data_IF_501104098980
#
_entry.id   IF_501104098980
#
_cell.length_a   1.000
_cell.length_b   1.000
_cell.length_c   1.000
_cell.angle_alpha   90.00
_cell.angle_beta   90.00
_cell.angle_gamma   90.00
#
_symmetry.space_group_name_H-M   'P 1'
#
loop_
_entity.id
_entity.type
_entity.pdbx_description
1 polymer ?
#
# COMPACT_ATOMS: atom_id res chain seq x y z
N UNK A 1 -7.56 -14.69 22.42
CA UNK A 1 -6.89 -13.64 22.12
C UNK A 1 -7.55 -12.58 20.78
N UNK A 2 -7.81 -11.95 20.86
CA UNK A 2 -8.18 -11.05 20.24
C UNK A 2 -7.12 -10.86 18.47
N UNK A 3 -7.83 -11.09 17.79
CA UNK A 3 -7.10 -11.18 16.62
C UNK A 3 -6.66 -9.93 15.84
N UNK A 4 -5.31 -9.39 15.90
CA UNK A 4 -5.15 -8.31 15.83
C UNK A 4 -5.01 -7.70 14.23
N UNK A 5 -4.84 -8.45 13.43
CA UNK A 5 -5.39 -8.64 12.00
C UNK A 5 -6.80 -9.61 11.63
N UNK A 6 -7.43 -8.87 10.72
CA UNK A 6 -8.81 -9.70 10.41
C UNK A 6 -8.55 -9.61 8.74
N UNK A 7 -8.85 -10.82 8.47
CA UNK A 7 -9.13 -11.75 6.80
C UNK A 7 -10.67 -12.16 6.67
N UNK A 8 -11.05 -11.20 5.55
CA UNK A 8 -12.49 -11.38 5.03
C UNK A 8 -12.29 -11.10 3.36
N UNK A 9 -13.21 -12.43 2.96
CA UNK A 9 -12.77 -12.47 1.10
C UNK A 9 -13.99 -12.28 0.59
N UNK A 10 -14.05 -11.36 -0.32
CA UNK A 10 -15.31 -11.09 -1.41
C UNK A 10 -15.33 -10.59 -2.53
N UNK A 11 -15.64 -11.51 -3.56
CA UNK A 11 -15.93 -10.89 -4.62
C UNK A 11 -14.77 -10.84 -5.43
N UNK A 12 -13.21 -11.68 -5.51
CA UNK A 12 -12.23 -11.67 -5.33
C UNK A 12 -11.19 -10.42 -4.73
N UNK A 13 -11.64 -10.01 -4.03
CA UNK A 13 -11.02 -9.15 -3.25
C UNK A 13 -10.53 -9.52 -1.85
N UNK A 14 -9.39 -10.03 -1.24
CA UNK A 14 -9.30 -9.89 0.21
C UNK A 14 -9.21 -8.38 1.43
N UNK A 15 -9.71 -8.50 1.76
CA UNK A 15 -9.83 -7.17 2.62
C UNK A 15 -9.16 -7.60 4.22
N UNK A 16 -7.87 -6.93 4.55
CA UNK A 16 -7.00 -6.94 5.65
C UNK A 16 -7.59 -6.01 6.59
N UNK A 17 -7.94 -6.56 8.01
CA UNK A 17 -8.49 -5.11 8.94
C UNK A 17 -7.65 -5.06 9.88
N UNK A 18 -6.81 -4.07 9.63
CA UNK A 18 -6.39 -3.63 11.50
C UNK A 18 -7.25 -3.44 12.67
N UNK A 19 -6.74 -4.39 13.50
CA UNK A 19 -7.65 -4.56 14.86
C UNK A 19 -6.73 -4.50 15.59
N UNK A 20 -6.05 -4.21 16.23
CA UNK A 20 -4.90 -3.97 17.25
C UNK A 20 -5.62 -2.28 18.22
N UNK A 21 -6.60 -2.14 18.68
CA UNK A 21 -7.19 -1.02 18.88
C UNK A 21 -6.60 -0.70 20.66
N UNK A 22 -6.08 0.16 20.89
CA UNK A 22 -7.30 1.91 19.81
C UNK A 22 -5.62 2.39 18.71
N UNK A 23 -4.56 1.53 18.48
CA UNK A 23 -3.74 2.39 17.89
C UNK A 23 -3.40 1.95 16.69
N UNK A 24 -3.80 0.66 16.64
CA UNK A 24 -3.48 -0.51 15.14
C UNK A 24 -2.15 0.07 14.80
N UNK A 25 -0.84 -0.15 16.19
CA UNK A 25 0.40 -0.37 15.58
C UNK A 25 0.78 -1.11 15.35
N UNK A 26 1.88 -0.98 14.34
CA UNK A 26 2.95 -1.87 13.57
C UNK A 26 4.13 -2.35 14.64
N UNK A 27 3.43 -3.30 15.29
CA UNK A 27 4.38 -4.04 16.47
C UNK A 27 4.87 -5.37 15.26
N UNK A 28 5.88 -5.95 15.98
CA UNK A 28 6.29 -7.33 15.47
C UNK A 28 5.22 -8.28 14.96
N UNK A 29 4.58 -8.91 15.80
CA UNK A 29 3.29 -9.49 15.61
C UNK A 29 2.50 -8.88 14.81
N UNK A 30 1.79 -7.64 14.32
CA UNK A 30 1.29 -7.64 13.40
C UNK A 30 2.08 -7.06 11.88
N UNK A 31 3.18 -6.81 12.17
CA UNK A 31 3.87 -7.04 10.80
C UNK A 31 3.93 -7.94 10.07
N UNK A 32 4.44 -9.62 11.08
CA UNK A 32 4.46 -10.58 10.43
C UNK A 32 3.29 -11.09 10.20
N UNK A 33 2.02 -11.06 10.75
CA UNK A 33 0.76 -11.15 10.08
C UNK A 33 0.39 -10.83 9.30
N UNK A 34 0.46 -9.40 9.00
CA UNK A 34 0.65 -8.97 7.38
C UNK A 34 1.23 -9.83 6.35
N UNK A 35 2.54 -9.69 6.60
CA UNK A 35 3.48 -10.45 5.58
C UNK A 35 3.21 -12.11 5.45
N UNK A 36 2.21 -12.80 6.55
CA UNK A 36 1.93 -14.02 6.24
C UNK A 36 0.59 -14.02 5.56
N UNK A 37 -0.18 -12.75 5.54
CA UNK A 37 -1.47 -13.04 4.86
C UNK A 37 -1.28 -12.28 3.40
N UNK A 38 -0.37 -11.41 3.17
CA UNK A 38 0.17 -10.97 2.28
C UNK A 38 0.81 -12.04 1.17
N UNK A 39 1.37 -12.80 1.52
CA UNK A 39 2.08 -14.09 1.34
C UNK A 39 1.20 -15.02 0.53
N UNK A 40 0.40 -15.66 1.41
CA UNK A 40 -0.99 -16.64 1.10
C UNK A 40 -1.79 -15.98 0.41
N UNK A 41 -2.39 -14.62 0.21
CA UNK A 41 -3.16 -14.14 -0.71
C UNK A 41 -2.53 -14.05 -2.17
N UNK A 42 -0.87 -13.72 -2.09
CA UNK A 42 -0.21 -13.76 -3.39
C UNK A 42 -0.53 -15.11 -4.20
N UNK A 43 -0.55 -16.28 -3.82
CA UNK A 43 -0.69 -17.51 -4.09
C UNK A 43 -1.72 -17.71 -4.69
N UNK A 44 -2.82 -17.10 -4.07
CA UNK A 44 -4.57 -17.66 -4.27
C UNK A 44 -5.12 -17.33 -5.29
N UNK A 45 -5.21 -17.55 -6.51
CA UNK A 45 -5.76 -17.42 -8.03
C UNK A 45 -7.14 -16.91 -7.66
N UNK A 46 -7.95 -17.27 -6.93
CA UNK A 46 -9.21 -16.43 -6.82
C UNK A 46 -9.28 -15.02 -6.16
N UNK A 47 -8.06 -15.06 -5.61
CA UNK A 47 -8.27 -13.36 -4.93
C UNK A 47 -7.33 -12.35 -6.12
N UNK A 48 -7.93 -10.81 -6.29
CA UNK A 48 -7.64 -10.39 -7.89
C UNK A 48 -6.86 -8.91 -7.17
N UNK A 49 -7.96 -8.49 -6.08
CA UNK A 49 -7.22 -7.07 -5.03
C UNK A 49 -7.12 -7.28 -3.37
N UNK A 50 -6.22 -6.55 -3.15
CA UNK A 50 -5.72 -6.48 -1.40
C UNK A 50 -6.04 -4.94 -1.24
N UNK A 51 -7.16 -4.90 -0.06
CA UNK A 51 -7.82 -3.69 0.42
C UNK A 51 -7.04 -3.99 2.33
N UNK A 52 -6.28 -2.97 2.42
CA UNK A 52 -5.26 -2.48 3.80
C UNK A 52 -6.67 -1.63 4.43
N UNK A 53 -7.26 -2.17 5.40
CA UNK A 53 -8.12 -1.19 6.32
C UNK A 53 -8.18 -1.48 7.58
N UNK A 54 -8.48 -0.06 8.45
CA UNK A 54 -8.74 -0.42 9.72
C UNK A 54 -10.28 -1.02 10.28
N UNK A 55 -10.19 -1.44 11.27
CA UNK A 55 -11.64 -1.57 12.35
C UNK A 55 -12.22 -0.47 12.97
N UNK A 56 -11.64 0.42 12.89
CA UNK A 56 -11.33 1.66 13.53
C UNK A 56 -11.73 2.94 12.71
N UNK A 57 -12.30 3.90 12.90
CA UNK A 57 -12.76 4.93 11.64
C UNK A 57 -11.73 6.45 12.32
N UNK A 58 -11.52 5.92 14.06
CA UNK A 58 -10.60 7.21 14.31
C UNK A 58 -9.23 7.62 14.02
N UNK A 59 -8.32 5.96 13.62
CA UNK A 59 -7.02 5.53 13.38
C UNK A 59 -7.59 4.39 12.72
N UNK A 60 -6.72 4.88 11.48
CA UNK A 60 -5.75 3.64 10.61
C UNK A 60 -4.70 3.22 11.11
N UNK A 61 -3.68 3.72 11.69
CA UNK A 61 -2.01 3.32 12.34
C UNK A 61 -1.74 4.56 13.13
N UNK A 62 -1.23 4.12 13.83
CA UNK A 62 -0.05 5.17 14.45
C UNK A 62 1.21 4.97 13.96
N UNK A 63 1.98 3.42 13.11
CA UNK A 63 3.07 3.35 13.19
C UNK A 63 3.39 2.63 14.31
N UNK A 64 4.48 2.36 14.34
CA UNK A 64 5.14 1.49 15.54
C UNK A 64 5.09 1.75 16.71
N UNK A 65 4.90 0.63 17.85
CA UNK A 65 4.50 0.84 19.14
C UNK A 65 5.69 1.46 19.48
N UNK A 66 5.69 2.54 20.38
CA UNK A 66 6.13 3.18 21.24
C UNK A 66 6.68 2.31 23.14
N UNK A 67 5.90 1.57 22.92
CA UNK A 67 6.15 0.71 24.34
C UNK A 67 7.28 -0.45 24.10
N UNK A 68 6.97 -1.04 22.43
CA UNK A 68 7.88 -2.04 22.45
C UNK A 68 9.31 -1.54 21.94
N UNK A 69 9.69 -0.18 21.03
CA UNK A 69 10.52 -0.09 20.96
C UNK A 69 11.32 0.69 22.21
N UNK A 70 10.71 1.57 23.28
CA UNK A 70 11.24 1.51 24.88
C UNK A 70 11.42 0.78 25.50
N UNK A 71 10.91 -0.58 25.35
CA UNK A 71 11.55 -2.07 25.98
C UNK A 71 12.75 -2.50 25.28
N UNK A 72 13.19 -2.14 24.21
CA UNK A 72 14.17 -2.71 23.27
C UNK A 72 15.19 -1.33 23.74
N UNK A 73 15.21 -0.46 24.29
CA UNK A 73 15.97 1.29 24.56
C UNK A 73 16.37 0.63 25.94
N UNK A 74 15.24 0.41 27.15
CA UNK A 74 15.86 0.25 28.22
C UNK A 74 16.82 -0.95 28.37
N UNK A 75 16.48 -2.19 27.61
CA UNK A 75 17.74 -3.28 27.56
C UNK A 75 18.47 -3.06 26.85
N UNK A 76 19.26 -2.23 26.08
CA UNK A 76 19.94 -2.48 25.40
C UNK A 76 19.86 -3.25 24.31
N UNK A 77 18.46 -3.35 23.89
CA UNK A 77 18.52 -4.76 22.83
C UNK A 77 18.41 -4.17 21.25
N UNK A 78 19.68 -3.98 20.95
CA UNK A 78 20.07 -3.22 19.47
C UNK A 78 19.60 -5.03 18.41
N UNK A 79 19.44 -5.50 18.77
CA UNK A 79 19.05 -6.74 17.75
C UNK A 79 17.58 -6.30 17.60
N UNK A 80 16.78 -6.77 18.67
CA UNK A 80 15.42 -6.54 18.53
C UNK A 80 15.01 -5.16 17.58
N UNK A 81 15.63 -4.26 18.04
CA UNK A 81 15.88 -2.78 17.33
C UNK A 81 15.87 -3.14 16.01
N UNK A 82 16.83 -3.61 15.62
CA UNK A 82 17.69 -3.84 13.90
C UNK A 82 16.15 -4.61 13.01
N UNK A 83 15.86 -6.11 13.61
CA UNK A 83 14.61 -6.75 13.49
C UNK A 83 13.46 -5.47 13.04
N UNK A 84 12.95 -5.13 14.28
CA UNK A 84 12.13 -4.60 13.94
C UNK A 84 11.76 -3.30 12.60
N UNK A 85 12.56 -3.02 12.67
CA UNK A 85 12.76 -1.35 11.36
C UNK A 85 13.34 -2.56 9.88
N UNK A 86 13.77 -3.51 10.40
CA UNK A 86 13.56 -4.70 9.00
C UNK A 86 12.64 -5.28 8.47
N UNK A 87 11.87 -5.75 9.38
CA UNK A 87 10.89 -6.41 9.23
C UNK A 87 9.83 -5.28 8.64
N UNK A 88 9.21 -4.00 9.38
CA UNK A 88 8.92 -3.27 8.66
C UNK A 88 9.18 -2.57 7.18
N UNK A 89 10.66 -3.10 6.87
CA UNK A 89 11.02 -2.76 5.68
C UNK A 89 10.73 -3.84 4.61
N UNK A 90 10.60 -4.71 5.02
CA UNK A 90 10.56 -5.77 4.41
C UNK A 90 9.14 -6.37 3.89
N UNK A 91 7.90 -5.71 4.76
CA UNK A 91 6.47 -6.07 4.71
C UNK A 91 6.38 -4.64 3.38
N UNK A 92 6.40 -3.67 3.68
CA UNK A 92 6.37 -2.53 2.58
C UNK A 92 6.84 -2.84 1.02
N UNK A 93 8.34 -2.99 1.28
CA UNK A 93 8.96 -3.98 -0.52
C UNK A 93 8.46 -5.04 -0.72
N UNK A 94 7.45 -6.28 0.28
CA UNK A 94 6.49 -7.30 -0.19
C UNK A 94 5.05 -6.45 -0.79
N UNK A 95 4.68 -5.71 -0.04
CA UNK A 95 3.42 -4.79 -1.18
C UNK A 95 3.41 -4.43 -2.45
N UNK A 96 4.76 -3.71 -2.87
CA UNK A 96 4.98 -3.37 -3.65
C UNK A 96 5.05 -4.66 -4.82
N UNK A 97 6.14 -5.53 -4.45
CA UNK A 97 6.67 -6.92 -4.85
C UNK A 97 5.13 -8.12 -5.55
N UNK A 98 4.16 -7.75 -4.88
CA UNK A 98 2.91 -8.78 -4.78
C UNK A 98 2.39 -8.76 -6.67
N UNK A 99 1.80 -9.78 -6.79
CA UNK A 99 1.40 -9.41 -8.25
C UNK A 99 0.22 -8.91 -8.17
N UNK A 100 -0.53 -8.51 -7.01
CA UNK A 100 -1.87 -7.89 -6.72
C UNK A 100 -1.95 -6.44 -6.69
N UNK A 101 -2.75 -5.89 -6.74
CA UNK A 101 -2.50 -4.64 -6.26
C UNK A 101 -3.34 -4.23 -5.08
N UNK A 102 -2.64 -3.86 -4.11
CA UNK A 102 -3.04 -2.91 -2.83
C UNK A 102 -3.46 -1.60 -2.98
N UNK A 103 -4.51 -1.80 -2.05
CA UNK A 103 -5.54 -0.27 -1.79
C UNK A 103 -5.25 -0.02 0.00
N UNK A 104 -4.94 1.08 -0.20
CA UNK A 104 -5.64 1.48 0.95
C UNK A 104 -6.31 2.16 1.31
N UNK A 105 -7.21 1.58 2.20
CA UNK A 105 -8.92 2.47 2.62
C UNK A 105 -8.66 3.18 3.91
N UNK A 106 -8.66 4.60 3.78
CA UNK A 106 -7.86 5.07 5.25
C UNK A 106 -9.25 6.07 5.89
N UNK A 107 -9.70 5.57 7.50
CA UNK A 107 -10.25 6.29 7.86
C UNK A 107 -9.76 6.85 9.20
N UNK A 108 -9.87 8.02 9.86
CA UNK A 108 -9.44 8.77 10.81
C UNK A 108 -7.43 8.92 10.64
N UNK A 109 -6.93 8.68 11.49
CA UNK A 109 -5.25 9.24 11.29
C UNK A 109 -4.19 7.80 10.61
N UNK A 110 -3.28 8.16 9.65
CA UNK A 110 -2.14 7.68 9.55
C UNK A 110 -0.80 8.14 9.67
N UNK A 111 -0.25 7.51 10.59
CA UNK A 111 1.12 8.82 11.11
C UNK A 111 2.84 7.91 11.23
N UNK A 112 3.54 8.21 10.85
CA UNK A 112 5.14 7.65 10.46
C UNK A 112 4.49 6.33 10.04
N UNK A 113 4.85 5.02 10.62
CA UNK A 113 5.12 4.28 9.69
C UNK A 113 3.63 3.58 9.39
N UNK A 114 2.54 3.79 10.07
CA UNK A 114 1.07 3.88 9.46
C UNK A 114 1.24 4.71 7.73
N UNK A 115 1.45 5.99 7.98
CA UNK A 115 1.94 6.67 6.27
C UNK A 115 2.49 5.74 5.61
N UNK A 116 3.34 5.40 6.42
CA UNK A 116 4.46 4.80 5.08
C UNK A 116 3.71 3.65 4.88
N UNK A 117 3.35 2.76 5.21
CA UNK A 117 2.38 1.90 4.66
C UNK A 117 1.01 2.16 3.79
N UNK A 118 0.52 3.33 3.67
CA UNK A 118 -0.02 3.78 3.08
C UNK A 118 0.41 4.05 1.47
N UNK A 119 1.51 4.91 1.78
CA UNK A 119 2.12 5.15 0.62
C UNK A 119 3.00 4.06 -0.10
N UNK A 120 3.67 3.03 0.16
CA UNK A 120 3.67 1.81 -0.19
C UNK A 120 2.49 0.79 -0.77
N UNK A 121 1.36 1.52 -0.62
CA UNK A 121 0.07 0.49 -1.22
C UNK A 121 0.04 1.06 -2.79
N UNK A 122 -0.44 0.55 -3.85
CA UNK A 122 -0.76 1.06 -5.27
C UNK A 122 -1.55 1.99 -5.24
N UNK A 123 -2.41 2.08 -4.31
CA UNK A 123 -3.39 3.23 -3.83
C UNK A 123 -3.80 3.04 -3.04
N UNK A 124 -4.83 4.49 -3.07
CA UNK A 124 -5.02 5.19 -1.60
C UNK A 124 -6.26 5.93 -1.63
N UNK A 125 -6.94 5.84 -0.67
CA UNK A 125 -8.63 6.10 -0.87
C UNK A 125 -9.03 6.50 0.66
N UNK A 126 -9.06 8.09 0.94
CA UNK A 126 -9.23 8.71 1.89
C UNK A 126 -10.68 9.47 2.71
N UNK A 127 -11.18 9.30 4.17
CA UNK A 127 -12.28 9.62 4.21
C UNK A 127 -11.85 11.50 4.37
N UNK A 128 -12.64 12.55 3.86
CA UNK A 128 -12.74 13.72 4.32
C UNK A 128 -11.83 14.21 5.70
N UNK A 129 -12.57 13.68 6.55
CA UNK A 129 -12.08 13.56 7.79
C UNK A 129 -10.58 13.07 8.31
N UNK A 130 -10.09 11.92 7.32
CA UNK A 130 -8.77 11.27 7.65
C UNK A 130 -7.36 12.15 6.99
N UNK A 131 -6.79 12.07 8.17
CA UNK A 131 -5.45 12.63 8.13
C UNK A 131 -3.79 12.11 8.09
N UNK A 132 -2.71 12.57 7.94
CA UNK A 132 -1.17 12.23 7.42
C UNK A 132 -0.57 12.82 8.21
N UNK A 133 0.68 12.06 9.12
CA UNK A 133 1.63 12.54 9.26
C UNK A 133 3.14 12.00 9.18
N UNK A 134 3.79 12.81 9.58
CA UNK A 134 5.25 12.30 9.96
C UNK A 134 6.05 12.56 11.05
N UNK A 135 5.27 12.62 12.03
CA UNK A 135 5.39 13.24 13.08
C UNK A 135 6.58 13.01 14.42
N UNK A 136 7.60 12.00 13.60
CA UNK A 136 8.74 11.79 14.67
C UNK A 136 9.74 13.10 15.39
N UNK A 137 9.67 13.84 14.62
CA UNK A 137 10.77 15.51 15.21
C UNK A 137 9.86 15.33 16.56
N UNK A 138 8.29 15.53 16.65
CA UNK A 138 7.84 15.86 17.78
C UNK A 138 8.38 15.05 19.44
N UNK A 139 9.35 13.94 19.18
CA UNK A 139 9.37 12.66 20.08
C UNK A 139 10.57 12.92 20.40
N UNK A 140 11.60 13.50 19.32
CA UNK A 140 13.20 13.56 19.07
C UNK A 140 13.77 12.31 18.04
N UNK A 141 12.96 12.21 16.92
CA UNK A 141 13.03 11.29 16.33
C UNK A 141 12.77 11.85 15.06
N UNK A 142 13.69 11.19 13.58
CA UNK A 142 13.42 11.24 12.54
C UNK A 142 12.58 10.31 11.63
N UNK A 143 11.17 10.64 11.22
CA UNK A 143 11.17 9.30 9.94
C UNK A 143 11.59 8.85 9.15
N UNK A 144 13.03 7.95 9.40
CA UNK A 144 13.49 8.02 8.35
C UNK A 144 13.53 6.62 7.59
N UNK A 145 12.63 5.62 7.91
CA UNK A 145 11.70 4.80 7.55
C UNK A 145 10.65 4.90 6.89
N UNK A 146 9.89 6.16 7.26
CA UNK A 146 8.67 6.61 6.31
C UNK A 146 8.56 7.44 5.03
N UNK A 147 9.90 8.44 5.34
CA UNK A 147 10.27 8.82 4.67
C UNK A 147 10.59 8.20 2.91
N UNK A 148 11.03 7.11 3.08
CA UNK A 148 11.28 6.42 1.76
C UNK A 148 10.10 6.29 0.99
N UNK A 149 8.69 5.65 1.52
CA UNK A 149 7.91 5.42 0.83
C UNK A 149 7.03 6.60 0.20
N UNK A 150 7.04 7.52 1.40
CA UNK A 150 6.56 8.64 1.48
C UNK A 150 7.38 9.94 0.32
N UNK A 151 8.36 9.72 0.29
CA UNK A 151 9.14 10.95 -0.87
C UNK A 151 9.08 10.04 -2.24
N UNK A 152 8.86 8.93 -2.46
CA UNK A 152 8.69 8.41 -3.84
C UNK A 152 7.23 8.33 -4.10
N UNK A 153 6.32 9.05 -3.43
CA UNK A 153 4.33 9.37 -4.24
C UNK A 153 4.40 10.68 -4.20
N UNK A 154 5.33 11.52 -3.20
CA UNK A 154 5.11 12.94 -3.18
C UNK A 154 6.64 13.89 -3.41
N UNK A 155 6.09 14.96 -3.95
CA UNK A 155 7.16 16.15 -4.34
C UNK A 155 8.09 16.06 -3.47
N UNK A 156 9.30 16.78 -3.23
CA UNK A 156 10.50 16.16 -2.03
C UNK A 156 10.10 17.98 -1.09
N UNK A 157 9.24 18.78 -1.82
CA UNK A 157 8.69 19.97 -0.35
C UNK A 157 7.83 19.71 0.20
N UNK A 158 6.78 19.27 -0.34
CA UNK A 158 5.51 18.76 0.96
C UNK A 158 5.98 17.34 1.40
N UNK A 159 6.68 16.66 1.06
CA UNK A 159 7.70 15.47 2.03
C UNK A 159 8.34 16.63 3.11
N UNK A 160 9.71 17.16 2.75
CA UNK A 160 10.24 18.09 3.72
C UNK A 160 9.38 19.00 4.99
N UNK A 161 8.42 19.16 4.25
CA UNK A 161 7.12 20.15 5.00
C UNK A 161 6.88 19.32 6.27
N UNK A 162 6.17 18.04 6.00
CA UNK A 162 5.79 16.63 6.24
C UNK A 162 6.77 16.30 7.69
N UNK A 163 8.09 16.38 7.25
CA UNK A 163 9.20 15.51 7.97
C UNK A 163 9.88 16.42 9.47
N UNK A 164 9.44 17.50 8.74
CA UNK A 164 10.06 19.17 9.82
C UNK A 164 9.63 19.59 10.56
N UNK A 165 8.24 20.20 10.29
CA UNK A 165 7.11 20.26 11.55
C UNK A 165 6.15 19.12 11.75
N UNK A 166 6.36 18.11 11.64
CA UNK A 166 5.82 16.67 12.24
C UNK A 166 4.13 17.09 12.36
N UNK A 167 4.05 18.12 11.77
CA UNK A 167 2.02 18.49 11.74
C UNK A 167 1.67 17.44 11.26
N UNK A 168 0.06 16.97 11.32
CA UNK A 168 -0.70 16.81 10.77
C UNK A 168 -1.28 17.44 9.04
N UNK A 169 -1.29 16.94 8.09
CA UNK A 169 -1.98 17.33 6.74
C UNK A 169 -3.18 16.87 6.80
N UNK A 170 -4.50 17.52 6.74
CA UNK A 170 -5.60 16.86 5.89
C UNK A 170 -5.74 16.00 4.44
N UNK A 171 -6.78 15.39 4.62
CA UNK A 171 -7.01 14.68 3.30
C UNK A 171 -7.10 15.58 1.80
N UNK A 172 -7.79 16.44 1.84
CA UNK A 172 -7.24 17.08 0.58
C UNK A 172 -6.19 17.55 0.05
N UNK A 173 -5.47 18.39 1.38
CA UNK A 173 -3.90 18.31 1.08
C UNK A 173 -2.95 17.17 0.65
N UNK A 174 -3.40 16.02 0.91
CA UNK A 174 -2.67 14.45 0.79
C UNK A 174 -3.22 14.23 -0.99
N UNK A 175 -4.49 14.10 -0.94
CA UNK A 175 -4.90 14.23 -2.94
C UNK A 175 -4.08 14.85 -3.44
N UNK A 176 -3.88 16.50 -3.04
CA UNK A 176 -3.11 17.81 -3.38
C UNK A 176 -1.91 17.38 -4.07
N UNK A 177 -1.10 16.82 -3.21
CA UNK A 177 0.27 16.53 -3.44
C UNK A 177 0.44 15.07 -3.84
N UNK A 178 -0.31 14.23 -3.82
CA UNK A 178 -0.37 12.91 -4.63
C UNK A 178 -0.01 11.72 -3.32
N UNK A 179 -0.36 12.06 -2.37
CA UNK A 179 -0.34 11.22 -1.63
C UNK A 179 -1.29 9.74 -1.65
N UNK A 180 -2.49 10.71 -1.61
CA UNK A 180 -3.44 9.72 -1.96
C UNK A 180 -4.39 9.84 -3.28
N UNK A 181 -5.03 9.15 -3.54
CA UNK A 181 -5.86 9.11 -5.19
C UNK A 181 -6.75 10.09 -5.06
N UNK A 182 -8.17 9.72 -3.86
CA UNK A 182 -8.77 10.97 -3.81
C UNK A 182 -9.25 10.77 -2.21
N UNK A 183 -9.74 11.93 -2.16
CA UNK A 183 -10.77 12.18 -0.46
C UNK A 183 -12.12 12.07 -0.71
N UNK A 184 -13.15 11.15 0.06
CA UNK A 184 -14.84 11.65 -0.27
C UNK A 184 -15.23 11.38 1.36
N UNK A 185 -16.64 11.37 1.42
CA UNK A 185 -17.49 11.35 2.55
C UNK A 185 -17.06 9.89 3.20
N UNK A 186 -17.13 9.79 4.66
CA UNK A 186 -16.88 8.86 5.17
C UNK A 186 -18.00 7.14 4.71
N UNK A 187 -19.27 8.15 4.36
CA UNK A 187 -20.19 7.35 4.11
C UNK A 187 -20.16 6.56 2.59
N UNK A 188 -18.95 7.38 1.75
CA UNK A 188 -19.21 7.04 0.20
C UNK A 188 -17.51 6.16 0.38
N UNK A 189 -16.57 6.17 0.90
CA UNK A 189 -15.30 5.32 1.11
C UNK A 189 -15.54 4.12 0.76
N UNK A 190 -16.33 3.17 0.89
CA UNK A 190 -16.53 1.99 1.21
C UNK A 190 -16.82 1.41 -0.62
N UNK A 191 -17.67 2.17 -0.97
CA UNK A 191 -18.15 2.60 -2.46
C UNK A 191 -17.00 2.70 -3.91
N UNK A 192 -16.64 3.79 -3.29
CA UNK A 192 -15.42 4.52 -3.94
C UNK A 192 -14.22 3.45 -4.44
N UNK A 193 -13.79 2.82 -2.74
CA UNK A 193 -12.56 1.83 -2.90
C UNK A 193 -13.25 0.41 -3.86
N UNK A 194 -14.98 0.27 -3.55
CA UNK A 194 -15.20 -1.26 -4.73
C UNK A 194 -15.04 -0.80 -6.03
N UNK A 195 -15.96 0.39 -6.34
CA UNK A 195 -15.68 0.66 -7.66
C UNK A 195 -14.01 0.06 -8.41
N UNK A 196 -12.87 0.92 -7.46
CA UNK A 196 -11.86 0.70 -8.00
C UNK A 196 -10.77 -0.47 -7.93
N UNK A 197 -12.01 -1.71 -7.11
CA UNK A 197 -11.51 -3.25 -7.30
C UNK A 197 -11.81 -3.44 -8.08
N UNK A 198 -13.55 -3.25 -8.45
CA UNK A 198 -14.28 -4.11 -9.39
C UNK A 198 -13.44 -3.27 -11.18
N UNK A 199 -13.12 -1.96 -11.22
CA UNK A 199 -12.09 -1.58 -12.31
C UNK A 199 -11.16 -2.53 -12.62
N UNK A 200 -10.60 -3.04 -11.44
CA UNK A 200 -9.11 -3.65 -11.58
C UNK A 200 -9.62 -5.10 -11.95
N UNK A 201 -10.37 -5.88 -11.18
CA UNK A 201 -11.06 -7.12 -11.35
C UNK A 201 -11.38 -7.63 -12.57
N UNK A 202 -12.03 -6.49 -13.29
CA UNK A 202 -12.31 -6.72 -14.90
C UNK A 202 -11.11 -6.64 -15.73
N UNK A 203 -9.93 -6.55 -15.75
CA UNK A 203 -8.97 -7.09 -16.62
C UNK A 203 -8.03 -8.23 -16.12
N UNK A 204 -7.20 -8.19 -17.08
CA UNK A 204 -6.43 -9.42 -17.20
C UNK A 204 -5.74 -9.20 -15.86
N UNK A 205 -5.27 -10.51 -15.00
CA UNK A 205 -4.59 -10.53 -13.94
C UNK A 205 -3.31 -10.61 -14.12
N UNK A 206 -3.07 -11.66 -15.18
CA UNK A 206 -1.40 -11.32 -15.72
C UNK A 206 -0.90 -10.40 -15.97
N UNK A 207 -1.28 -9.95 -17.05
CA UNK A 207 -0.76 -7.77 -17.64
C UNK A 207 -1.30 -7.29 -16.25
N UNK A 208 -1.96 -7.08 -15.37
CA UNK A 208 -1.53 -6.36 -14.14
C UNK A 208 -0.58 -6.92 -13.09
N UNK A 209 -0.39 -8.09 -13.13
CA UNK A 209 0.65 -8.62 -12.09
C UNK A 209 2.33 -8.09 -13.18
N UNK A 210 2.14 -7.91 -14.09
CA UNK A 210 3.19 -7.88 -15.30
C UNK A 210 3.45 -6.22 -15.20
N UNK A 211 3.08 -5.35 -15.19
CA UNK A 211 2.30 -4.00 -15.20
C UNK A 211 3.04 -3.25 -14.18
N UNK A 212 2.70 -3.73 -13.13
CA UNK A 212 2.60 -3.35 -11.56
C UNK A 212 4.12 -3.83 -11.22
N UNK A 213 4.46 -4.78 -11.57
CA UNK A 213 6.53 -5.65 -11.46
C UNK A 213 7.23 -4.31 -12.33
N UNK A 214 6.83 -4.12 -13.88
CA UNK A 214 7.35 -3.08 -14.63
C UNK A 214 7.75 -1.96 -13.70
N UNK A 215 6.26 -1.18 -13.11
CA UNK A 215 6.44 -0.15 -12.69
C UNK A 215 7.43 0.31 -11.73
N UNK A 216 7.60 -0.80 -10.90
CA UNK A 216 8.47 -0.27 -9.53
C UNK A 216 10.08 -0.47 -9.68
N UNK A 217 9.97 -1.51 -10.78
CA UNK A 217 11.28 -1.64 -11.40
C UNK A 217 12.37 -0.64 -12.54
N UNK A 218 11.28 0.11 -12.95
CA UNK A 218 11.67 0.89 -14.01
C UNK A 218 11.97 1.81 -13.21
N UNK A 219 10.95 2.45 -12.17
CA UNK A 219 11.20 3.79 -11.67
C UNK A 219 12.20 4.34 -10.54
N UNK A 220 13.09 3.00 -10.60
CA UNK A 220 14.70 3.11 -9.96
C UNK A 220 15.81 2.82 -10.97
N UNK A 221 15.50 2.66 -12.51
CA UNK A 221 15.87 2.85 -13.60
C UNK A 221 16.73 3.98 -13.67
N UNK A 222 18.00 4.28 -14.64
CA UNK A 222 18.02 5.55 -15.60
C UNK A 222 17.56 5.47 -16.50
N UNK A 223 17.00 6.82 -17.25
CA UNK A 223 15.95 7.25 -18.37
C UNK A 223 16.02 5.72 -19.41
N UNK A 224 17.40 5.64 -19.76
CA UNK A 224 17.62 5.00 -20.92
C UNK A 224 17.32 3.40 -20.91
N UNK A 225 18.11 2.88 -19.48
CA UNK A 225 17.89 1.42 -18.92
C UNK A 225 16.11 1.44 -19.61
N UNK A 226 15.67 2.39 -18.06
CA UNK A 226 14.48 2.04 -18.28
C UNK A 226 13.26 1.97 -19.42
N UNK A 227 13.35 2.89 -20.32
CA UNK A 227 13.15 2.73 -21.88
C UNK A 227 13.44 1.24 -22.09
N UNK A 228 14.55 0.65 -22.35
CA UNK A 228 15.26 0.01 -22.98
C UNK A 228 14.48 -2.10 -22.10
N UNK A 229 14.30 -1.63 -20.98
CA UNK A 229 13.68 -2.93 -20.02
C UNK A 229 12.00 -2.56 -20.61
N UNK A 230 11.44 -1.73 -20.28
CA UNK A 230 9.78 -1.57 -20.57
C UNK A 230 9.26 -1.52 -22.00
N UNK A 231 10.69 -1.76 -22.67
CA UNK A 231 10.63 -1.85 -24.41
C UNK A 231 10.08 -3.48 -24.94
N UNK A 232 11.53 -3.92 -23.33
CA UNK A 232 11.28 -5.55 -23.77
C UNK A 232 9.88 -6.29 -23.35
N UNK A 233 9.53 -5.44 -22.15
CA UNK A 233 8.47 -6.00 -21.35
C UNK A 233 7.04 -5.87 -21.70
N UNK A 234 6.83 -4.74 -22.68
CA UNK A 234 5.85 -4.42 -24.04
C UNK A 234 6.36 -6.14 -24.86
N UNK A 235 6.72 -6.15 -25.87
CA UNK A 235 7.09 -6.91 -26.43
C UNK A 235 6.93 -8.79 -25.71
N UNK A 236 7.34 -8.89 -24.86
CA UNK A 236 6.87 -9.78 -24.05
C UNK A 236 5.18 -9.72 -23.53
N UNK A 237 4.61 -8.64 -23.28
CA UNK A 237 3.23 -8.44 -22.93
C UNK A 237 2.37 -8.88 -24.21
N UNK A 238 2.98 -8.37 -25.13
CA UNK A 238 2.55 -9.34 -26.77
C UNK A 238 2.11 -10.48 -26.98
N UNK A 239 3.06 -11.26 -25.87
CA UNK A 239 3.07 -12.55 -26.36
C UNK A 239 2.15 -13.59 -25.19
N UNK A 240 1.49 -12.66 -24.66
CA UNK A 240 0.86 -12.72 -23.40
C UNK A 240 -0.90 -13.59 -24.62
N UNK A 241 -1.37 -14.66 -23.99
CA UNK A 241 -3.21 -14.86 -24.32
C UNK A 241 -3.80 -14.26 -24.38
N UNK A 242 -3.54 -13.33 -23.15
CA UNK A 242 -4.82 -11.80 -22.86
C UNK A 242 -4.16 -10.77 -23.33
N UNK A 243 -3.19 -10.49 -24.26
CA UNK A 243 -2.74 -9.49 -24.79
C UNK A 243 -3.28 -9.57 -26.26
N UNK A 244 -2.78 -10.43 -27.05
CA UNK A 244 -3.99 -11.11 -28.36
C UNK A 244 -5.37 -10.58 -28.03
N UNK A 245 -5.69 -11.28 -27.50
CA UNK A 245 -7.53 -11.33 -26.69
C UNK A 245 -7.59 -10.16 -26.71
N UNK A 246 -6.58 -9.18 -25.88
CA UNK A 246 -6.97 -7.70 -25.55
C UNK A 246 -7.41 -6.98 -27.16
N UNK A 247 -6.25 -6.75 -27.54
CA UNK A 247 -5.97 -6.48 -29.55
C UNK A 247 -7.28 -7.08 -29.74
N UNK A 248 -7.86 -8.15 -30.14
CA UNK A 248 -8.44 -9.13 -30.96
C UNK A 248 -9.70 -8.31 -30.26
N UNK A 249 -10.42 -8.32 -29.57
CA UNK A 249 -11.35 -8.27 -28.51
C UNK A 249 -12.26 -6.16 -29.01
N UNK A 250 -10.72 -5.49 -28.93
CA UNK A 250 -11.10 -4.54 -29.31
C UNK A 250 -11.27 -4.04 -30.55
N UNK A 251 -10.75 -4.94 -31.26
CA UNK A 251 -10.90 -4.55 -33.32
C UNK A 251 -11.97 -5.09 -33.63
N UNK A 252 -12.73 -5.88 -32.96
CA UNK A 252 -14.03 -7.05 -33.26
C UNK A 252 -14.89 -6.46 -32.53
N UNK A 253 -15.17 -5.21 -31.75
CA UNK A 253 -15.90 -4.32 -31.21
C UNK A 253 -16.62 -5.36 -30.12
N UNK A 254 -16.05 -6.31 -29.04
CA UNK A 254 -16.71 -7.45 -28.67
C UNK A 254 -16.13 -6.90 -26.95
N UNK A 255 -16.68 -7.65 -25.91
CA UNK A 255 -15.96 -7.66 -24.39
C UNK A 255 -14.67 -8.57 -24.75
N UNK A 256 -13.42 -8.55 -23.97
CA UNK A 256 -12.48 -9.60 -23.65
C UNK A 256 -12.94 -10.42 -22.83
N UNK A 257 -12.71 -11.75 -23.29
CA UNK A 257 -12.29 -13.00 -22.72
C UNK A 257 -10.97 -13.21 -21.68
N UNK A 258 -10.96 -12.81 -20.33
CA UNK A 258 -9.46 -12.90 -19.79
C UNK A 258 -9.15 -13.86 -19.55
N UNK A 259 -7.84 -15.03 -19.80
CA UNK A 259 -7.48 -16.50 -19.49
C UNK A 259 -6.85 -16.17 -17.89
N UNK A 260 -5.96 -14.75 -17.94
CA UNK A 260 -5.58 -14.57 -16.85
C UNK A 260 -3.85 -15.34 -17.26
N UNK A 261 -3.59 -15.73 -18.14
CA UNK A 261 -2.43 -16.37 -18.70
C UNK A 261 -1.52 -15.84 -19.52
#
# INVERSE_FOLDING_TARGET
MTNILIRSDKNSVAILSLNDLPANSLSMPMMEEIQNQLTTIDHDDSIRVIIIKSESDKIFSSGHNLKEVKGFLDNNDTKSQVELFSTCSSMMKQIQALSKPVIAQVRGIATAAGAQLVASCDLAYGSLDSKYATPGVNIGLFCHTPQVAVSRTIGRKPMMEMLLSGEPISSERAVQIGLINAAVDSADLEKTVQKSCNDICNKSAAVIAMGKKSFYRQSEMPLSDAYDFTSAEMVRNLTLNDGNEGISSFLEKRDPNWSND
#
